data_IF_779871432419
#
_entry.id   IF_779871432419
#
_cell.length_a   1.000
_cell.length_b   1.000
_cell.length_c   1.000
_cell.angle_alpha   90.00
_cell.angle_beta   90.00
_cell.angle_gamma   90.00
#
_symmetry.space_group_name_H-M   'P 1'
#
loop_
_entity.id
_entity.type
_entity.pdbx_description
1 polymer ?
#
# COMPACT_ATOMS: atom_id res chain seq x y z
N UNK A 1 -13.05 19.80 -3.53
CA UNK A 1 -14.06 18.90 -3.45
C UNK A 1 -13.46 17.20 -2.71
N UNK A 2 -13.16 17.14 -1.72
CA UNK A 2 -12.48 16.36 -0.79
C UNK A 2 -13.31 14.88 -1.23
N UNK A 3 -12.83 14.22 -2.06
CA UNK A 3 -13.29 12.96 -1.91
C UNK A 3 -12.67 12.12 -1.01
N UNK A 4 -14.02 11.43 -0.73
CA UNK A 4 -14.33 10.36 0.77
C UNK A 4 -13.78 9.33 0.41
N UNK A 5 -12.74 8.51 1.51
CA UNK A 5 -11.94 7.38 1.16
C UNK A 5 -13.10 6.00 1.14
N UNK A 6 -14.71 6.40 1.17
CA UNK A 6 -15.55 4.98 1.32
C UNK A 6 -15.91 5.05 -0.24
N UNK A 7 -15.31 6.30 -1.13
CA UNK A 7 -15.95 6.14 -2.59
C UNK A 7 -14.76 5.72 -3.29
N UNK A 8 -13.67 5.16 -2.56
CA UNK A 8 -12.57 4.57 -3.81
C UNK A 8 -12.50 3.20 -4.39
N UNK A 9 -12.68 3.30 -5.71
CA UNK A 9 -12.72 1.98 -6.02
C UNK A 9 -11.17 1.14 -5.49
N UNK A 10 -11.26 0.31 -5.26
CA UNK A 10 -9.61 -0.76 -5.06
C UNK A 10 -9.82 -2.45 -5.64
N UNK A 11 -8.93 -2.19 -6.27
CA UNK A 11 -8.50 -3.41 -7.14
C UNK A 11 -7.74 -4.54 -6.44
N UNK A 12 -7.65 -5.77 -6.78
CA UNK A 12 -6.62 -6.98 -5.92
C UNK A 12 -5.74 -7.43 -6.91
N UNK A 13 -4.55 -8.30 -6.57
CA UNK A 13 -3.94 -9.04 -8.09
C UNK A 13 -4.64 -10.00 -7.39
N UNK A 14 -4.10 -11.25 -8.36
CA UNK A 14 -3.79 -12.59 -7.77
C UNK A 14 -3.12 -12.91 -6.87
N UNK A 15 -2.38 -13.94 -5.69
CA UNK A 15 -2.05 -14.33 -5.31
C UNK A 15 -0.43 -14.22 -6.21
N UNK A 16 0.73 -13.55 -5.85
CA UNK A 16 1.85 -14.23 -5.90
C UNK A 16 3.13 -14.17 -5.15
N UNK A 17 4.31 -14.83 -4.96
CA UNK A 17 5.36 -14.82 -4.65
C UNK A 17 5.27 -13.00 -3.52
N UNK A 18 5.59 -13.33 -2.05
CA UNK A 18 5.99 -12.34 -1.29
C UNK A 18 7.28 -11.55 -1.35
N UNK A 19 7.34 -10.06 -1.97
CA UNK A 19 8.78 -9.43 -2.34
C UNK A 19 9.53 -9.42 -0.59
N UNK A 20 8.97 -9.50 0.34
CA UNK A 20 9.71 -9.33 1.72
C UNK A 20 10.23 -10.38 2.23
N UNK A 21 9.18 -11.38 2.10
CA UNK A 21 9.67 -12.98 2.60
C UNK A 21 9.53 -13.99 1.81
N UNK A 22 11.01 -14.76 2.03
CA UNK A 22 10.89 -16.01 1.13
C UNK A 22 9.71 -17.42 1.33
N UNK A 23 9.18 -18.01 0.62
CA UNK A 23 7.96 -18.81 0.81
C UNK A 23 6.87 -18.31 1.23
N UNK A 24 6.48 -17.30 1.49
CA UNK A 24 5.26 -16.93 1.38
C UNK A 24 4.62 -15.98 -0.19
N UNK A 25 3.42 -16.02 0.39
CA UNK A 25 2.43 -15.18 -0.72
C UNK A 25 1.73 -13.74 -0.70
N UNK A 26 1.97 -13.09 -1.24
CA UNK A 26 1.26 -12.10 -1.38
C UNK A 26 0.14 -11.17 -2.28
N UNK A 27 -0.48 -10.52 -1.79
CA UNK A 27 -1.68 -9.84 -2.79
C UNK A 27 -1.13 -8.60 -2.54
N UNK A 28 -1.94 -7.76 -3.66
CA UNK A 28 -1.86 -5.97 -3.50
C UNK A 28 -3.06 -5.55 -4.31
N UNK A 29 -3.48 -4.63 -3.41
CA UNK A 29 -4.19 -3.51 -3.41
C UNK A 29 -4.06 -2.40 -4.11
N UNK A 30 -4.45 -1.81 -5.11
CA UNK A 30 -4.60 -0.87 -6.18
C UNK A 30 -5.60 -0.11 -6.19
N UNK A 31 -5.44 1.70 -5.37
CA UNK A 31 -6.33 2.62 -6.02
C UNK A 31 -6.61 2.33 -7.84
N UNK A 32 -7.84 2.51 -7.90
CA UNK A 32 -8.36 2.91 -9.58
C UNK A 32 -7.39 4.30 -10.32
N UNK A 33 -6.56 3.52 -11.29
CA UNK A 33 -5.87 4.80 -12.01
C UNK A 33 -6.55 5.80 -12.51
N UNK A 34 -7.82 5.99 -12.46
CA UNK A 34 -8.21 7.13 -12.80
C UNK A 34 -9.08 8.16 -12.12
N UNK A 35 -9.02 7.08 -10.83
CA UNK A 35 -9.16 8.27 -9.33
C UNK A 35 -8.09 9.68 -9.19
N UNK A 36 -9.03 10.37 -9.29
CA UNK A 36 -8.03 12.02 -9.15
C UNK A 36 -7.72 12.18 -7.75
N UNK A 37 -6.18 12.09 -8.09
CA UNK A 37 -5.40 12.35 -6.70
C UNK A 37 -5.40 13.47 -6.26
N UNK A 38 -5.74 14.37 -5.13
CA UNK A 38 -4.95 15.28 -4.43
C UNK A 38 -4.14 15.24 -3.42
N UNK A 39 -3.87 16.15 -2.75
CA UNK A 39 -2.88 16.16 -1.50
C UNK A 39 -3.28 14.91 -0.47
N UNK A 40 -4.29 15.67 -0.36
CA UNK A 40 -4.57 15.70 0.94
C UNK A 40 -5.32 14.01 1.18
N UNK A 41 -6.08 13.49 0.60
CA UNK A 41 -6.40 11.93 -0.13
C UNK A 41 -4.84 11.19 -0.16
N UNK A 42 -3.72 11.63 -1.12
CA UNK A 42 -2.42 10.98 -1.04
C UNK A 42 -1.64 10.82 0.22
N UNK A 43 -1.98 11.87 1.41
CA UNK A 43 -1.30 11.92 2.21
C UNK A 43 -2.20 10.53 3.72
N UNK A 44 -3.42 10.99 2.99
CA UNK A 44 -4.39 9.80 3.80
C UNK A 44 -4.00 8.64 3.61
N UNK A 45 -4.11 8.11 2.42
CA UNK A 45 -3.61 6.89 2.16
C UNK A 45 -2.52 6.34 2.52
N UNK A 46 -1.19 7.39 1.88
CA UNK A 46 0.11 6.95 2.75
C UNK A 46 0.29 6.89 4.19
N UNK A 47 -0.21 7.03 5.05
CA UNK A 47 -1.03 6.77 6.45
C UNK A 47 -1.33 5.69 6.21
N UNK A 48 -1.67 4.98 5.37
CA UNK A 48 -2.66 3.91 5.51
C UNK A 48 -1.99 2.57 5.12
N UNK A 49 -0.46 2.91 4.11
CA UNK A 49 0.36 2.27 3.84
C UNK A 49 0.75 2.07 2.71
N UNK A 50 -0.27 2.43 1.87
CA UNK A 50 -0.29 2.96 0.22
C UNK A 50 1.31 3.52 -0.16
N UNK A 51 1.58 3.42 -1.24
CA UNK A 51 2.64 3.42 -1.81
C UNK A 51 2.40 4.24 -3.38
N UNK A 52 3.08 4.87 -3.70
CA UNK A 52 3.35 5.23 -5.29
C UNK A 52 4.45 4.85 -6.06
N UNK A 53 3.80 4.69 -7.31
CA UNK A 53 4.80 4.28 -8.80
C UNK A 53 4.38 4.84 -9.80
N UNK A 54 4.53 6.19 -10.30
CA UNK A 54 4.21 6.97 -11.14
C UNK A 54 2.82 7.18 -10.92
N UNK A 55 2.15 6.76 -11.71
CA UNK A 55 0.35 6.74 -11.48
C UNK A 55 -0.45 6.13 -10.75
N UNK A 56 0.17 4.67 -10.15
CA UNK A 56 -0.09 3.68 -9.17
C UNK A 56 -0.06 3.95 -8.18
N UNK A 57 -1.42 3.83 -7.47
CA UNK A 57 -0.86 3.59 -5.85
C UNK A 57 -1.37 2.24 -5.19
N UNK A 58 -0.74 1.80 -4.29
CA UNK A 58 -0.78 0.60 -3.85
C UNK A 58 -0.23 0.58 -2.84
N UNK A 59 -0.91 -0.99 -2.19
CA UNK A 59 -0.29 -1.91 -1.10
C UNK A 59 -0.31 -2.91 -0.59
N UNK A 60 0.51 -3.90 -0.43
CA UNK A 60 0.70 -4.77 0.02
C UNK A 60 -0.59 -5.37 1.24
N UNK A 61 -1.44 -6.36 0.74
CA UNK A 61 -2.22 -7.02 1.91
C UNK A 61 -2.61 -8.54 1.68
N UNK A 62 -1.51 -8.79 2.26
CA UNK A 62 -1.00 -10.65 2.48
C UNK A 62 -2.28 -10.19 3.17
N UNK A 63 -3.21 -12.03 3.43
CA UNK A 63 -3.73 -12.49 4.65
C UNK A 63 -3.79 -12.98 5.84
N UNK A 64 -2.10 -13.17 5.81
CA UNK A 64 -1.86 -13.89 6.70
C UNK A 64 -0.30 -13.21 7.29
N UNK A 65 -0.26 -12.29 7.34
CA UNK A 65 1.53 -11.29 6.99
C UNK A 65 1.24 -9.85 7.43
N UNK A 66 1.73 -9.43 8.17
CA UNK A 66 1.33 -8.18 8.39
C UNK A 66 3.09 -7.13 8.16
N UNK A 67 4.04 -8.03 8.12
CA UNK A 67 5.41 -7.35 8.07
C UNK A 67 5.84 -6.75 7.30
N UNK A 68 4.99 -6.33 5.93
CA UNK A 68 4.54 -4.83 4.34
C UNK A 68 4.75 -3.80 5.13
N UNK A 69 5.63 -3.39 5.87
CA UNK A 69 5.65 -1.66 6.89
C UNK A 69 6.55 -0.74 6.15
N UNK A 70 5.42 -0.03 5.83
CA UNK A 70 6.02 0.90 4.99
C UNK A 70 7.12 1.58 4.94
N UNK A 71 7.43 2.12 6.58
CA UNK A 71 9.13 2.46 6.73
C UNK A 71 9.40 1.66 8.27
N UNK A 72 10.52 1.48 8.34
CA UNK A 72 11.71 0.77 9.52
C UNK A 72 12.75 1.68 10.08
N UNK A 73 13.14 1.92 11.61
CA UNK A 73 14.27 2.47 11.59
C UNK A 73 15.30 1.32 12.13
N UNK A 74 16.50 1.47 12.07
CA UNK A 74 17.85 0.78 12.10
C UNK A 74 18.12 0.42 13.85
N UNK A 75 16.88 0.22 14.70
CA UNK A 75 17.59 0.78 15.84
C UNK A 75 19.08 0.39 16.49
N UNK A 76 19.07 -0.64 16.19
CA UNK A 76 20.72 -1.31 15.85
C UNK A 76 22.09 -0.43 15.88
N UNK A 77 22.00 0.51 15.21
CA UNK A 77 22.48 1.88 14.46
C UNK A 77 22.50 2.48 15.38
N UNK A 78 21.83 2.85 16.55
CA UNK A 78 22.09 4.30 17.40
C UNK A 78 22.57 4.27 18.79
N UNK A 79 22.75 2.73 19.23
CA UNK A 79 23.23 2.77 20.23
C UNK A 79 24.35 3.61 21.16
#
# INVERSE_FOLDING_TARGET
>A
MTSSLRDLKVYTTYPHSCSYLKDQEATTLFIDPRQDMDQLLYSRLSQMGFRRSGNHIYRPHCGRCNACIPARIPVNAFA
#
